data_IF_688234318912
#
_entry.id   IF_688234318912
#
_cell.length_a   1.000
_cell.length_b   1.000
_cell.length_c   1.000
_cell.angle_alpha   90.00
_cell.angle_beta   90.00
_cell.angle_gamma   90.00
#
_symmetry.space_group_name_H-M   'P 1'
#
loop_
_entity.id
_entity.type
_entity.pdbx_description
1 polymer ?
#
# COMPACT_ATOMS: atom_id res chain seq x y z
N UNK A 1 -23.34 24.11 10.10
CA UNK A 1 -23.00 22.43 11.07
C UNK A 1 -22.46 21.13 10.15
N UNK A 2 -22.76 21.30 8.78
CA UNK A 2 -22.19 19.76 8.04
C UNK A 2 -20.34 20.01 8.16
N UNK A 3 -19.76 21.19 8.14
CA UNK A 3 -18.29 20.77 7.68
C UNK A 3 -17.45 20.51 9.08
N UNK A 4 -18.17 20.58 10.50
CA UNK A 4 -17.56 19.99 11.43
C UNK A 4 -17.74 18.68 12.02
N UNK A 5 -19.39 18.14 11.11
CA UNK A 5 -19.56 16.72 11.65
C UNK A 5 -18.82 16.22 10.15
N UNK A 6 -18.12 16.30 8.77
CA UNK A 6 -17.29 15.93 8.05
C UNK A 6 -16.29 15.86 8.49
N UNK A 7 -15.51 16.78 9.20
CA UNK A 7 -14.08 16.90 9.86
C UNK A 7 -14.18 15.76 11.29
N UNK A 8 -15.07 15.65 11.36
CA UNK A 8 -14.71 14.54 13.06
C UNK A 8 -15.10 13.25 12.28
N UNK A 9 -15.74 12.88 11.43
CA UNK A 9 -16.09 11.37 10.51
C UNK A 9 -14.31 11.52 10.01
N UNK A 10 -13.69 12.14 9.59
CA UNK A 10 -12.05 12.05 8.55
C UNK A 10 -11.62 11.39 9.89
N UNK A 11 -11.45 12.25 11.14
CA UNK A 11 -10.69 11.96 12.26
C UNK A 11 -10.73 10.73 12.54
N UNK A 12 -11.92 10.09 12.84
CA UNK A 12 -12.90 8.98 13.38
C UNK A 12 -12.25 7.95 12.36
N UNK A 13 -12.35 8.10 11.42
CA UNK A 13 -11.71 7.32 10.17
C UNK A 13 -10.34 7.38 10.08
N UNK A 14 -9.46 8.01 10.53
CA UNK A 14 -8.11 8.05 10.64
C UNK A 14 -7.70 7.58 11.67
N UNK A 15 -8.34 7.43 13.23
CA UNK A 15 -8.05 6.77 14.33
C UNK A 15 -8.52 5.42 13.83
N UNK A 16 -9.72 4.99 13.56
CA UNK A 16 -9.84 3.90 12.91
C UNK A 16 -8.36 3.32 12.08
N UNK A 17 -7.52 3.94 11.50
CA UNK A 17 -6.81 3.22 10.15
C UNK A 17 -5.47 2.78 11.41
N UNK A 18 -5.46 3.54 12.30
CA UNK A 18 -4.35 3.65 12.98
C UNK A 18 -4.34 2.33 13.90
N UNK A 19 -5.75 2.27 14.61
CA UNK A 19 -5.73 1.49 15.68
C UNK A 19 -6.21 -0.65 15.04
N UNK A 20 -6.63 -0.06 13.65
CA UNK A 20 -6.29 -1.67 13.30
C UNK A 20 -4.97 -2.17 12.40
N UNK A 21 -3.77 -0.87 12.34
CA UNK A 21 -2.92 -1.43 12.11
C UNK A 21 -2.54 -1.00 10.70
N UNK A 22 -2.78 -0.28 9.99
CA UNK A 22 -2.87 -0.36 8.72
C UNK A 22 -2.02 1.45 8.47
N UNK A 23 -1.82 2.15 9.26
CA UNK A 23 -0.99 3.37 8.94
C UNK A 23 -0.02 3.27 10.18
N UNK A 24 1.33 3.74 10.84
CA UNK A 24 1.89 4.68 11.54
C UNK A 24 2.46 5.33 11.37
N UNK A 25 3.26 5.66 12.59
CA UNK A 25 3.88 7.52 12.72
C UNK A 25 4.21 8.05 11.70
N UNK A 26 4.38 7.62 10.91
CA UNK A 26 5.08 8.32 9.56
C UNK A 26 4.08 9.44 8.47
N UNK A 27 2.62 8.44 8.62
CA UNK A 27 1.63 9.24 8.34
C UNK A 27 1.35 11.08 9.04
N UNK A 28 1.40 10.33 10.62
CA UNK A 28 1.67 11.79 11.04
C UNK A 28 2.54 12.89 10.86
N UNK A 29 3.88 12.32 10.37
CA UNK A 29 4.92 13.18 10.33
C UNK A 29 4.31 14.17 8.79
N UNK A 30 3.83 13.15 7.41
CA UNK A 30 3.62 13.25 6.24
C UNK A 30 2.29 14.93 6.46
N UNK A 31 1.39 14.24 7.93
CA UNK A 31 0.41 15.16 7.83
C UNK A 31 1.20 16.85 8.16
N UNK A 32 1.85 16.80 8.86
CA UNK A 32 2.88 17.76 9.49
C UNK A 32 3.49 18.72 8.92
N UNK A 33 3.44 17.82 7.58
CA UNK A 33 4.51 18.91 6.42
C UNK A 33 3.29 19.38 5.41
N UNK A 34 2.07 19.29 5.47
CA UNK A 34 1.08 20.08 4.80
C UNK A 34 0.83 21.71 6.00
N UNK A 35 0.91 22.60 5.47
CA UNK A 35 0.07 24.26 5.54
C UNK A 35 -0.45 24.55 4.88
N UNK A 36 -0.52 26.03 5.08
CA UNK A 36 -1.32 27.25 3.90
C UNK A 36 -0.59 27.56 2.89
N UNK A 37 0.32 27.53 3.09
CA UNK A 37 1.27 27.16 1.62
C UNK A 37 1.10 26.38 0.82
N UNK A 38 0.68 25.03 1.09
CA UNK A 38 0.60 23.64 0.32
C UNK A 38 -0.23 23.40 0.84
N UNK A 39 -1.98 23.51 0.69
CA UNK A 39 -3.23 23.37 1.44
C UNK A 39 -3.17 21.22 0.85
N UNK A 40 -2.68 21.08 -0.15
CA UNK A 40 -3.12 19.81 -0.99
C UNK A 40 -1.95 18.64 -0.82
N UNK A 41 -0.74 19.26 0.51
CA UNK A 41 0.59 18.16 0.02
C UNK A 41 -0.24 16.54 -0.10
N UNK A 42 -1.00 16.64 1.45
CA UNK A 42 -1.36 14.71 1.39
C UNK A 42 -2.08 14.26 0.05
N UNK A 43 -2.70 15.05 0.11
CA UNK A 43 -3.81 14.33 -0.79
C UNK A 43 -2.88 14.35 -2.35
N UNK A 44 -1.62 15.25 -2.55
CA UNK A 44 -1.13 14.73 -3.77
C UNK A 44 -0.18 13.65 -3.28
N UNK A 45 0.44 13.83 -1.94
CA UNK A 45 1.14 12.28 -2.13
C UNK A 45 1.03 10.88 -2.06
N UNK A 46 -0.47 11.04 -1.37
CA UNK A 46 -1.32 9.91 -1.42
C UNK A 46 -1.58 9.22 -2.63
N UNK A 47 -2.24 10.67 -3.77
CA UNK A 47 -2.61 9.97 -5.17
C UNK A 47 -1.49 9.87 -5.74
N UNK A 48 -0.30 10.07 -5.74
CA UNK A 48 1.11 9.62 -6.34
C UNK A 48 1.46 8.03 -5.76
N UNK A 49 1.01 7.65 -4.60
CA UNK A 49 0.76 6.70 -3.76
C UNK A 49 0.00 5.65 -4.79
N UNK A 50 -0.99 6.07 -4.83
CA UNK A 50 -2.11 5.62 -5.38
C UNK A 50 -1.77 4.86 -6.86
N UNK A 51 -0.89 6.12 -7.50
CA UNK A 51 -0.24 5.99 -8.76
C UNK A 51 0.32 4.61 -8.89
N UNK A 52 1.59 5.03 -8.39
CA UNK A 52 2.62 4.25 -8.17
C UNK A 52 2.36 2.55 -7.83
N UNK A 53 1.32 2.53 -6.88
CA UNK A 53 0.99 1.27 -6.33
C UNK A 53 0.31 0.32 -7.52
N UNK A 54 -0.79 1.16 -8.44
CA UNK A 54 -1.06 0.47 -9.51
C UNK A 54 -0.77 -0.24 -10.71
N UNK A 55 1.18 0.50 -10.90
CA UNK A 55 1.83 0.45 -11.74
C UNK A 55 2.63 -0.65 -11.39
N UNK A 56 2.94 -0.98 -9.61
CA UNK A 56 4.16 -1.91 -9.38
C UNK A 56 3.12 -3.27 -9.05
N UNK A 57 1.92 -3.07 -8.99
CA UNK A 57 0.94 -3.99 -9.26
C UNK A 57 0.71 -4.84 -10.44
N UNK A 58 0.34 -4.08 -11.72
CA UNK A 58 0.50 -4.37 -13.02
C UNK A 58 1.67 -5.32 -13.27
N UNK A 59 2.83 -4.66 -12.91
CA UNK A 59 4.03 -5.39 -13.37
C UNK A 59 3.99 -6.30 -12.42
N UNK A 60 3.81 -6.65 -11.54
CA UNK A 60 3.89 -7.78 -10.61
C UNK A 60 3.34 -8.92 -11.09
N UNK A 61 1.56 -8.60 -11.45
CA UNK A 61 1.11 -9.55 -12.06
C UNK A 61 1.36 -10.09 -13.61
N UNK A 62 2.29 -9.59 -14.27
CA UNK A 62 2.68 -9.70 -15.43
C UNK A 62 4.36 -10.68 -15.46
N UNK A 63 5.12 -10.12 -13.91
CA UNK A 63 5.90 -11.32 -13.42
C UNK A 63 5.29 -12.91 -13.05
N UNK A 64 4.44 -12.75 -12.77
CA UNK A 64 3.73 -14.28 -12.37
C UNK A 64 2.82 -14.81 -13.53
N UNK A 65 3.06 -14.25 -14.30
CA UNK A 65 2.33 -14.88 -15.70
C UNK A 65 3.16 -15.64 -15.82
N UNK A 66 5.02 -15.57 -15.88
CA UNK A 66 6.10 -16.17 -16.49
C UNK A 66 6.55 -17.45 -15.99
N UNK A 67 6.95 -18.62 -16.51
CA UNK A 67 7.24 -19.74 -16.02
C UNK A 67 8.66 -20.12 -16.38
N UNK A 68 9.74 -20.16 -15.56
CA UNK A 68 9.46 -20.10 -14.70
C UNK A 68 9.53 -18.60 -13.71
N UNK A 69 8.83 -18.79 -12.51
CA UNK A 69 8.74 -17.19 -12.17
C UNK A 69 10.14 -16.27 -11.87
N UNK A 70 10.13 -15.18 -11.86
CA UNK A 70 11.49 -14.09 -11.74
C UNK A 70 11.17 -13.65 -10.55
N UNK A 71 12.43 -14.60 -9.55
CA UNK A 71 11.94 -13.44 -8.16
C UNK A 71 13.03 -12.91 -8.15
N UNK A 72 14.08 -12.76 -9.34
CA UNK A 72 14.66 -11.32 -8.92
C UNK A 72 13.64 -9.84 -9.21
N UNK A 73 13.06 -10.01 -10.80
CA UNK A 73 11.89 -9.14 -10.66
C UNK A 73 10.85 -8.79 -9.66
N UNK A 74 10.37 -9.79 -9.13
CA UNK A 74 9.62 -9.86 -8.14
C UNK A 74 9.98 -9.10 -6.81
N UNK A 75 11.09 -9.24 -6.31
CA UNK A 75 12.16 -8.73 -5.14
C UNK A 75 12.20 -7.22 -5.41
N UNK A 76 12.62 -7.28 -6.78
CA UNK A 76 12.80 -5.53 -7.33
C UNK A 76 11.43 -4.63 -6.57
N UNK A 77 10.30 -5.63 -7.30
CA UNK A 77 8.97 -4.83 -7.86
C UNK A 77 8.52 -4.67 -5.88
N UNK A 78 8.53 -5.45 -5.51
CA UNK A 78 8.29 -5.38 -3.61
C UNK A 78 9.29 -4.55 -2.98
N UNK A 79 10.39 -4.61 -3.54
CA UNK A 79 11.21 -3.06 -2.73
C UNK A 79 11.01 -2.03 -2.57
N UNK A 80 10.71 -2.00 -4.52
CA UNK A 80 9.67 -0.50 -4.98
C UNK A 80 8.62 -0.40 -3.84
N UNK A 81 7.76 -0.83 -3.71
CA UNK A 81 6.40 -1.49 -3.06
C UNK A 81 6.49 -0.53 -1.91
N UNK A 82 7.71 -1.64 -0.88
CA UNK A 82 7.51 -1.28 0.68
C UNK A 82 8.14 0.38 0.27
N UNK A 83 9.13 0.76 -0.54
CA UNK A 83 9.86 1.83 -0.12
C UNK A 83 8.79 3.20 -0.18
N UNK A 84 7.91 2.70 -0.89
CA UNK A 84 6.64 3.93 -1.84
C UNK A 84 5.34 3.55 -0.13
N UNK A 85 5.22 2.46 0.27
CA UNK A 85 4.32 2.39 1.76
C UNK A 85 4.77 3.05 3.00
N UNK A 86 6.34 2.62 2.70
CA UNK A 86 6.92 3.46 4.28
C UNK A 86 6.78 4.76 3.70
N UNK A 87 7.24 5.73 2.60
CA UNK A 87 7.02 6.90 2.85
C UNK A 87 5.69 7.40 3.26
N UNK A 88 4.47 7.33 3.21
CA UNK A 88 3.06 7.55 3.35
C UNK A 88 2.97 6.75 4.78
N UNK A 89 3.58 5.94 5.17
CA UNK A 89 3.11 5.20 6.45
C UNK A 89 2.11 4.00 6.40
N UNK A 90 2.03 3.05 5.33
CA UNK A 90 1.39 2.53 5.19
C UNK A 90 1.66 1.11 5.63
N UNK A 91 1.68 0.78 6.87
CA UNK A 91 2.25 -0.07 7.80
C UNK A 91 2.15 -1.66 7.32
N UNK A 92 0.80 -1.68 7.22
CA UNK A 92 0.14 -3.23 6.94
C UNK A 92 1.08 -3.44 5.42
N UNK A 93 0.93 -2.88 4.63
CA UNK A 93 1.87 -3.05 2.97
C UNK A 93 3.27 -3.24 3.20
N UNK A 94 3.78 -2.39 3.86
CA UNK A 94 4.96 -2.56 3.98
C UNK A 94 5.33 -3.75 4.62
N UNK A 95 4.75 -4.14 5.28
CA UNK A 95 4.98 -5.81 6.33
C UNK A 95 4.96 -6.61 5.37
N UNK A 96 3.93 -7.07 4.33
CA UNK A 96 3.64 -7.37 3.49
C UNK A 96 4.09 -7.68 2.28
N UNK A 97 5.53 -6.19 1.40
CA UNK A 97 6.01 -6.68 0.94
C UNK A 97 7.10 -6.96 1.48
N UNK A 98 7.82 -6.70 2.72
CA UNK A 98 8.77 -7.53 3.17
C UNK A 98 8.58 -8.95 3.70
N UNK A 99 7.55 -9.52 3.43
CA UNK A 99 6.86 -11.30 3.71
C UNK A 99 7.46 -11.70 2.27
N UNK A 100 7.03 -10.98 1.37
CA UNK A 100 6.83 -10.88 0.06
C UNK A 100 8.41 -11.21 -0.30
N UNK A 101 9.25 -10.61 -0.51
CA UNK A 101 10.91 -10.16 -0.59
C UNK A 101 11.34 -11.54 0.39
N UNK A 102 11.10 -11.85 1.57
CA UNK A 102 11.93 -13.14 1.84
C UNK A 102 11.53 -14.43 0.76
N UNK A 103 10.05 -14.78 0.66
CA UNK A 103 9.43 -15.80 -0.81
C UNK A 103 10.65 -15.84 -1.77
N UNK A 104 10.50 -14.31 -2.13
CA UNK A 104 11.82 -14.42 -3.49
C UNK A 104 13.20 -14.61 -2.58
N UNK A 105 13.65 -14.54 -2.15
CA UNK A 105 15.29 -14.75 -1.72
C UNK A 105 15.22 -16.29 -1.38
N UNK A 106 14.14 -17.01 -0.56
CA UNK A 106 14.03 -18.32 -0.60
C UNK A 106 13.45 -19.20 -1.68
N UNK A 107 13.31 -18.18 -2.90
CA UNK A 107 12.82 -19.09 -3.78
C UNK A 107 11.61 -19.98 -3.78
N UNK A 108 10.79 -19.32 -2.69
CA UNK A 108 9.45 -20.30 -2.42
C UNK A 108 8.15 -19.77 -3.13
N UNK A 109 8.22 -20.09 -4.54
CA UNK A 109 7.29 -20.39 -5.38
C UNK A 109 5.35 -20.10 -4.41
N UNK A 110 5.46 -21.29 -3.60
CA UNK A 110 4.23 -21.52 -2.99
C UNK A 110 3.44 -21.22 -1.97
N UNK A 111 4.81 -20.65 -0.95
CA UNK A 111 4.45 -19.20 -0.40
C UNK A 111 3.93 -17.91 -0.84
N UNK A 112 4.63 -17.55 -1.77
CA UNK A 112 4.42 -16.24 -2.44
C UNK A 112 2.93 -16.41 -3.26
N UNK A 113 2.63 -17.89 -4.50
CA UNK A 113 1.33 -17.66 -4.97
C UNK A 113 0.36 -17.56 -3.49
N UNK A 114 0.43 -18.31 -2.65
CA UNK A 114 -0.18 -18.68 -1.40
C UNK A 114 -0.92 -17.45 -0.76
N UNK A 115 0.63 -16.58 -0.48
CA UNK A 115 0.03 -15.34 0.35
C UNK A 115 -0.93 -13.90 -0.60
N UNK A 116 -0.62 -14.67 -1.93
CA UNK A 116 -0.92 -13.56 -3.54
C UNK A 116 -2.54 -13.02 -3.37
N UNK A 117 -3.28 -13.98 -3.27
CA UNK A 117 -4.86 -14.11 -3.16
C UNK A 117 -5.50 -13.46 -1.97
N UNK A 118 -4.61 -13.56 -0.80
CA UNK A 118 -5.30 -12.65 0.34
C UNK A 118 -4.82 -11.44 0.21
N UNK A 119 -3.74 -10.66 -0.12
CA UNK A 119 -2.69 -9.54 -0.42
C UNK A 119 -3.71 -8.93 -1.61
N UNK A 120 -4.05 -9.26 -2.88
CA UNK A 120 -4.57 -8.50 -3.69
C UNK A 120 -5.91 -8.20 -3.02
N UNK A 121 -6.82 -8.75 -2.34
CA UNK A 121 -7.93 -8.02 -1.71
C UNK A 121 -8.15 -6.77 -0.92
N UNK A 122 -6.67 -6.68 -0.26
CA UNK A 122 -6.16 -5.69 0.68
C UNK A 122 -6.25 -4.47 0.01
N UNK A 123 -4.82 -4.91 -0.80
CA UNK A 123 -4.40 -4.38 -2.26
C UNK A 123 -4.80 -3.15 -3.16
N UNK A 124 -5.66 -3.78 -4.05
CA UNK A 124 -6.58 -3.59 -4.85
C UNK A 124 -7.48 -2.08 -4.76
N UNK A 125 -7.94 -1.32 -4.71
CA UNK A 125 -8.78 -0.77 -4.38
C UNK A 125 -9.71 -1.00 -6.09
N UNK A 126 -11.06 -1.85 -5.50
CA UNK A 126 -12.51 -1.94 -6.92
C UNK A 126 -12.58 -3.41 -7.71
N UNK A 127 -12.18 -4.40 -6.73
CA UNK A 127 -13.22 -5.46 -7.08
C UNK A 127 -14.17 -5.48 -6.19
N UNK A 128 -14.77 -4.53 -5.89
CA UNK A 128 -16.30 -4.82 -4.90
C UNK A 128 -16.60 -5.46 -5.98
N UNK A 129 -17.67 -6.56 -5.18
CA UNK A 129 -18.38 -7.68 -6.01
C UNK A 129 -19.89 -6.84 -6.96
N UNK A 130 -20.22 -7.62 -8.04
CA UNK A 130 -21.43 -6.68 -8.67
C UNK A 130 -22.22 -7.82 -7.69
N UNK A 131 -23.54 -6.93 -6.77
CA UNK A 131 -25.04 -7.15 -6.50
C UNK A 131 -25.60 -6.23 -7.10
#
# INVERSE_FOLDING_TARGET
MERNHSHKQVAAMKQSLFDQGHLDEQFIQLEELQDDANPNFVEEIVTLYYHDSSRLISNMEQALGRNPLDFNKLDNIMHQFKGSSSSIGAKKVKAECTLFREYCRTGNAEGWLGKLDPWRVHVAPGKGGGI
#
